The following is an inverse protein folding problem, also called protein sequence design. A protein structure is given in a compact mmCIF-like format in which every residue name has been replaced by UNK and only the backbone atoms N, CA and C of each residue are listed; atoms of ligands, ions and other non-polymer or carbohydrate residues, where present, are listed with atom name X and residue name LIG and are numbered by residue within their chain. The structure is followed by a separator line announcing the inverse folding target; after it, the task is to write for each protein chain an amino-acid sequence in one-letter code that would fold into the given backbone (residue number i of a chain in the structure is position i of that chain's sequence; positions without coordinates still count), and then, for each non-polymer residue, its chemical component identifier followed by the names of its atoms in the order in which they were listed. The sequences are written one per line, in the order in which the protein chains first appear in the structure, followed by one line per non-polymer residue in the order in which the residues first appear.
data_IF_011842163767
#
_entry.id   IF_011842163767
#
_cell.length_a   1.000
_cell.length_b   1.000
_cell.length_c   1.000
_cell.angle_alpha   90.00
_cell.angle_beta   90.00
_cell.angle_gamma   90.00
#
_symmetry.space_group_name_H-M   'P 1'
#
loop_
_entity.id
_entity.type
_entity.pdbx_description
1 polymer ?
#
# COMPACT_ATOMS: atom_id res chain seq x y z
N UNK A 1 -43.63 -8.00 19.96
CA UNK A 1 -42.17 -7.33 20.60
C UNK A 1 -40.87 -7.34 19.03
N UNK A 2 -41.15 -8.03 18.43
CA UNK A 2 -40.33 -8.85 16.89
C UNK A 2 -40.33 -7.84 15.61
N UNK A 3 -40.84 -6.39 16.09
CA UNK A 3 -41.02 -5.58 14.28
C UNK A 3 -39.83 -4.52 14.17
N UNK A 4 -39.42 -4.11 15.68
CA UNK A 4 -38.63 -3.29 15.42
C UNK A 4 -37.17 -3.32 15.17
N UNK A 5 -36.82 -4.15 14.83
CA UNK A 5 -35.07 -4.75 14.57
C UNK A 5 -34.62 -5.18 13.15
N UNK A 6 -36.07 -5.43 12.32
CA UNK A 6 -36.13 -5.65 11.18
C UNK A 6 -35.64 -4.86 10.07
N UNK A 7 -36.12 -3.26 10.64
CA UNK A 7 -36.33 -1.88 9.74
C UNK A 7 -35.02 -1.76 9.48
N UNK A 8 -34.19 -1.68 10.70
CA UNK A 8 -32.68 -0.94 10.55
C UNK A 8 -31.45 -2.16 10.13
N UNK A 9 -31.43 -3.58 9.69
CA UNK A 9 -31.30 -4.34 8.92
C UNK A 9 -31.17 -4.00 7.50
N UNK A 10 -32.71 -3.85 7.48
CA UNK A 10 -32.77 -3.20 5.78
C UNK A 10 -32.44 -2.24 5.63
N UNK A 11 -32.02 -1.19 6.32
CA UNK A 11 -31.44 0.12 5.93
C UNK A 11 -30.03 0.11 6.19
N UNK A 12 -29.26 -0.58 6.71
CA UNK A 12 -28.10 -1.17 6.58
C UNK A 12 -27.51 -1.31 5.37
N UNK A 13 -28.50 -2.87 4.95
CA UNK A 13 -28.27 -3.58 3.98
C UNK A 13 -28.44 -2.45 2.32
N UNK A 14 -29.36 -1.14 2.49
CA UNK A 14 -29.53 -0.50 1.44
C UNK A 14 -28.33 0.23 1.59
N UNK A 15 -27.42 0.59 2.85
CA UNK A 15 -26.37 1.35 2.68
C UNK A 15 -24.95 0.76 2.39
N UNK A 16 -24.77 -0.51 2.06
CA UNK A 16 -24.05 -1.13 2.05
C UNK A 16 -23.91 -1.22 0.29
N UNK A 17 -25.10 -1.67 0.25
CA UNK A 17 -25.41 -1.95 -1.42
C UNK A 17 -25.24 -0.58 -2.09
N UNK A 18 -25.36 0.46 -1.76
CA UNK A 18 -25.06 1.90 -1.83
C UNK A 18 -23.67 1.94 -2.09
N UNK A 19 -23.01 2.17 -1.32
CA UNK A 19 -21.69 2.28 -0.89
C UNK A 19 -21.10 0.98 -2.13
N UNK A 20 -21.65 -0.36 -1.94
CA UNK A 20 -20.87 -1.42 -2.99
C UNK A 20 -20.99 -0.63 -4.26
N UNK A 21 -22.39 0.03 -5.16
CA UNK A 21 -22.53 0.13 -6.17
C UNK A 21 -21.95 1.96 -6.19
N UNK A 22 -21.58 2.64 -5.57
CA UNK A 22 -20.93 4.03 -5.91
C UNK A 22 -19.42 3.83 -5.51
N UNK A 23 -18.93 2.70 -5.32
CA UNK A 23 -17.30 2.29 -5.30
C UNK A 23 -16.80 2.29 -6.50
N UNK A 24 -17.24 1.72 -7.42
CA UNK A 24 -16.63 2.31 -8.63
C UNK A 24 -16.13 3.72 -9.02
N UNK A 25 -17.54 4.48 -8.71
CA UNK A 25 -17.15 6.29 -8.56
C UNK A 25 -15.51 6.09 -8.15
N UNK A 26 -15.63 5.82 -7.07
CA UNK A 26 -13.98 6.10 -6.55
C UNK A 26 -12.85 5.23 -7.69
N UNK A 27 -13.45 4.60 -8.23
CA UNK A 27 -11.90 3.32 -9.39
C UNK A 27 -12.14 4.31 -10.39
N UNK A 28 -12.75 5.57 -10.44
CA UNK A 28 -12.15 6.32 -11.95
C UNK A 28 -10.97 6.95 -11.37
N UNK A 29 -9.69 5.76 -12.02
CA UNK A 29 -8.49 6.59 -11.93
C UNK A 29 -8.76 7.53 -13.33
N UNK A 30 -8.81 8.88 -12.73
CA UNK A 30 -8.31 9.56 -14.03
C UNK A 30 -6.65 9.35 -14.63
N UNK A 31 -7.09 9.05 -15.61
CA UNK A 31 -5.70 8.94 -16.39
C UNK A 31 -5.22 10.13 -16.37
N UNK A 32 -4.32 10.74 -15.24
CA UNK A 32 -3.93 12.46 -15.29
C UNK A 32 -2.77 12.08 -16.12
N UNK A 33 -2.99 11.81 -17.61
CA UNK A 33 -2.16 12.49 -18.69
C UNK A 33 -0.81 13.35 -17.85
N UNK A 34 0.79 13.13 -18.44
CA UNK A 34 1.28 13.90 -17.86
C UNK A 34 1.66 15.63 -19.00
N UNK A 35 1.06 16.31 -18.06
CA UNK A 35 1.16 17.99 -18.05
C UNK A 35 2.22 18.33 -18.08
N UNK A 36 3.12 17.98 -19.48
CA UNK A 36 4.33 18.69 -19.14
C UNK A 36 4.56 19.84 -20.30
N UNK A 37 5.53 20.99 -20.04
CA UNK A 37 5.47 21.96 -20.93
C UNK A 37 6.48 21.85 -22.51
N UNK A 38 7.38 20.37 -22.03
CA UNK A 38 8.63 20.08 -22.53
C UNK A 38 8.19 19.07 -23.19
N UNK A 39 9.19 18.21 -23.87
CA UNK A 39 9.49 17.10 -25.03
C UNK A 39 9.78 16.04 -23.87
N UNK A 40 8.68 15.22 -23.60
CA UNK A 40 9.42 14.24 -22.12
C UNK A 40 10.37 13.50 -22.99
N UNK A 41 11.20 13.49 -24.03
CA UNK A 41 11.97 12.37 -24.31
C UNK A 41 13.63 13.24 -23.88
N UNK A 42 13.20 14.61 -23.78
CA UNK A 42 14.51 15.26 -23.76
C UNK A 42 14.82 15.27 -21.91
N UNK A 43 13.84 14.73 -20.96
CA UNK A 43 13.75 14.74 -19.96
C UNK A 43 14.93 13.79 -19.17
N UNK A 44 15.77 14.59 -18.24
CA UNK A 44 16.86 13.50 -17.64
C UNK A 44 17.13 13.53 -16.19
N UNK A 45 15.58 14.40 -15.71
CA UNK A 45 15.81 14.40 -13.70
C UNK A 45 14.17 14.15 -13.75
N UNK A 46 13.72 13.69 -12.60
CA UNK A 46 12.41 13.45 -12.66
C UNK A 46 12.40 13.93 -11.31
N UNK A 47 11.48 14.83 -10.39
CA UNK A 47 11.56 15.22 -8.63
C UNK A 47 9.85 14.87 -8.94
N UNK A 48 9.57 14.01 -7.74
CA UNK A 48 8.13 13.29 -7.43
C UNK A 48 7.94 12.51 -6.31
N UNK A 49 6.80 12.01 -6.02
CA UNK A 49 6.44 11.55 -4.91
C UNK A 49 5.69 10.08 -5.54
N UNK A 50 6.18 9.21 -4.51
CA UNK A 50 6.04 7.75 -5.08
C UNK A 50 4.59 7.24 -4.58
N UNK A 51 3.61 7.34 -5.07
CA UNK A 51 1.62 6.75 -5.23
C UNK A 51 2.20 5.33 -4.71
N UNK A 52 2.54 4.54 -5.33
CA UNK A 52 2.50 2.91 -5.45
C UNK A 52 3.95 2.43 -4.88
N UNK A 53 3.95 0.91 -3.48
CA UNK A 53 4.85 0.90 -3.37
C UNK A 53 5.59 -0.37 -4.88
N UNK A 54 7.51 -0.22 -5.14
CA UNK A 54 7.70 -0.96 -5.99
C UNK A 54 7.36 -2.20 -6.18
N UNK A 55 7.58 -2.57 -7.06
CA UNK A 55 6.87 -3.93 -7.18
C UNK A 55 7.94 -4.40 -8.53
N UNK A 56 8.29 -5.91 -8.39
CA UNK A 56 9.37 -6.49 -8.80
C UNK A 56 8.88 -6.77 -10.30
N UNK A 57 9.39 -6.67 -11.73
CA UNK A 57 9.09 -7.07 -12.96
C UNK A 57 9.41 -8.45 -12.88
N UNK A 58 8.78 -8.95 -14.15
CA UNK A 58 8.79 -10.15 -14.57
C UNK A 58 10.20 -10.45 -15.30
N UNK A 59 11.06 -9.45 -15.49
CA UNK A 59 12.57 -9.86 -15.82
C UNK A 59 13.59 -9.96 -14.70
N UNK A 60 12.88 -9.39 -13.52
CA UNK A 60 13.75 -9.35 -12.01
C UNK A 60 15.03 -8.72 -12.31
N UNK A 61 15.49 -7.30 -13.59
CA UNK A 61 16.11 -6.76 -13.34
C UNK A 61 15.60 -4.99 -13.05
N UNK A 62 14.47 -5.03 -13.06
CA UNK A 62 13.53 -4.11 -12.57
C UNK A 62 12.31 -3.99 -11.98
N UNK A 63 12.28 -2.59 -10.58
CA UNK A 63 11.53 -2.36 -10.10
C UNK A 63 9.98 -1.33 -10.52
N UNK A 64 9.13 -1.95 -10.90
CA UNK A 64 8.03 -0.77 -11.38
C UNK A 64 7.37 -0.08 -10.45
N UNK A 65 7.46 1.36 -10.39
CA UNK A 65 6.94 2.55 -9.67
C UNK A 65 5.77 2.89 -10.20
N UNK A 66 4.95 3.98 -9.55
CA UNK A 66 4.17 5.20 -10.05
C UNK A 66 4.63 6.17 -9.34
N UNK A 67 5.21 7.02 -9.93
CA UNK A 67 5.73 8.74 -9.18
C UNK A 67 4.54 9.97 -9.67
N UNK A 68 4.41 10.75 -8.79
CA UNK A 68 3.29 11.66 -8.97
C UNK A 68 4.19 12.76 -9.30
N UNK A 69 4.40 13.53 -10.45
CA UNK A 69 5.72 14.48 -11.32
C UNK A 69 5.07 15.95 -9.86
N UNK A 70 6.34 16.53 -9.80
CA UNK A 70 6.14 18.24 -9.55
C UNK A 70 7.05 18.26 -10.20
N UNK A 71 7.99 18.57 -10.65
CA UNK A 71 9.19 19.05 -11.41
C UNK A 71 10.23 18.09 -12.58
N UNK A 72 10.38 18.43 -13.32
CA UNK A 72 11.13 17.65 -14.16
C UNK A 72 12.40 18.74 -14.81
N UNK A 73 13.38 17.96 -15.03
CA UNK A 73 14.76 18.76 -15.58
C UNK A 73 15.04 18.01 -16.80
N UNK A 74 15.41 19.08 -17.92
CA UNK A 74 16.47 18.73 -19.20
C UNK A 74 17.62 18.51 -19.22
N UNK A 75 18.08 18.15 -19.91
CA UNK A 75 19.38 17.75 -20.01
C UNK A 75 20.61 19.87 -20.09
N UNK A 76 19.65 20.25 -20.14
CA UNK A 76 20.25 21.86 -20.14
C UNK A 76 19.56 22.14 -18.91
N UNK A 77 19.25 21.74 -17.91
CA UNK A 77 19.01 22.07 -16.95
C UNK A 77 18.18 23.22 -16.50
N UNK A 78 17.29 23.28 -17.47
CA UNK A 78 16.19 24.02 -17.13
C UNK A 78 14.94 22.82 -16.20
N UNK A 79 14.10 23.50 -15.57
CA UNK A 79 13.53 23.30 -14.59
C UNK A 79 12.04 23.53 -14.88
N UNK A 80 10.87 22.41 -15.56
CA UNK A 80 9.65 23.02 -15.46
C UNK A 80 8.91 22.06 -14.60
N UNK A 81 7.69 22.85 -13.87
CA UNK A 81 6.38 21.98 -13.28
C UNK A 81 6.26 21.26 -14.27
N UNK A 82 5.57 19.99 -13.88
CA UNK A 82 5.09 19.22 -14.21
C UNK A 82 3.70 18.13 -13.13
N UNK A 83 2.87 18.18 -13.60
CA UNK A 83 2.28 17.58 -12.74
C UNK A 83 1.75 16.13 -13.36
N UNK A 84 1.30 15.02 -13.01
CA UNK A 84 0.90 14.04 -13.94
C UNK A 84 1.69 12.78 -13.02
N UNK A 85 0.73 11.15 -13.16
CA UNK A 85 1.56 10.02 -13.10
C UNK A 85 2.11 9.51 -14.68
N UNK A 86 3.50 9.27 -13.80
CA UNK A 86 4.15 8.35 -14.75
C UNK A 86 5.05 7.44 -14.14
N UNK A 87 5.03 6.07 -14.95
CA UNK A 87 5.29 4.43 -14.37
C UNK A 87 6.53 4.97 -14.31
N UNK A 88 7.40 4.36 -13.33
CA UNK A 88 9.47 4.48 -13.40
C UNK A 88 9.63 3.35 -12.99
N UNK A 89 10.20 3.09 -13.98
CA UNK A 89 11.53 1.42 -13.62
C UNK A 89 12.80 1.65 -12.67
N UNK A 90 12.78 0.98 -11.96
CA UNK A 90 14.63 1.61 -11.21
C UNK A 90 14.79 -0.03 -11.25
N UNK A 91 15.95 0.40 -11.50
CA UNK A 91 16.78 -0.76 -11.51
C UNK A 91 16.71 -1.77 -10.09
N UNK A 92 17.00 -3.08 -9.88
CA UNK A 92 16.91 -4.13 -8.62
C UNK A 92 18.62 -3.46 -8.03
N UNK A 93 18.92 -3.33 -8.44
CA UNK A 93 20.48 -3.21 -7.77
C UNK A 93 20.89 -1.60 -6.66
N UNK A 94 19.66 -0.94 -7.62
CA UNK A 94 19.46 0.21 -6.38
C UNK A 94 18.48 -0.22 -5.33
N UNK A 95 17.19 -0.54 -5.62
CA UNK A 95 16.48 -0.71 -4.52
C UNK A 95 16.78 -1.99 -3.58
N UNK A 96 17.75 -2.92 -4.63
CA UNK A 96 18.58 -4.29 -3.60
C UNK A 96 19.36 -4.12 -2.78
N UNK A 97 20.28 -2.94 -2.93
CA UNK A 97 21.33 -2.30 -1.73
C UNK A 97 20.77 -2.11 -0.59
N UNK A 98 19.72 -1.48 -0.29
CA UNK A 98 18.82 -1.04 1.49
C UNK A 98 18.67 -2.83 1.90
N UNK A 99 18.51 -3.48 1.00
CA UNK A 99 18.77 -4.91 2.07
C UNK A 99 19.80 -5.30 2.38
N UNK A 100 19.98 -5.45 3.62
CA UNK A 100 20.99 -5.46 3.87
C UNK A 100 21.00 -7.34 3.78
N UNK A 101 21.79 -8.26 3.05
CA UNK A 101 21.71 -9.73 3.83
C UNK A 101 22.11 -9.74 4.96
N UNK A 102 22.77 -9.10 5.40
CA UNK A 102 23.10 -8.59 7.38
C UNK A 102 22.74 -7.87 7.72
N UNK A 103 21.84 -7.90 8.63
CA UNK A 103 20.95 -6.91 9.50
C UNK A 103 22.32 -6.03 10.59
N UNK A 104 23.54 -6.43 10.26
CA UNK A 104 24.57 -5.65 11.22
C UNK A 104 25.99 -5.01 10.27
N UNK A 105 25.64 -5.22 8.71
CA UNK A 105 26.54 -4.33 8.36
C UNK A 105 26.51 -2.73 8.36
N UNK A 106 27.42 -2.48 9.65
CA UNK A 106 27.46 -1.13 9.84
C UNK A 106 28.63 0.07 8.88
N UNK A 107 28.12 -0.43 7.56
CA UNK A 107 28.47 0.79 6.76
C UNK A 107 27.94 1.44 6.67
N UNK A 108 28.36 2.71 7.24
CA UNK A 108 27.96 4.20 7.37
C UNK A 108 27.91 5.39 5.77
N UNK A 109 27.89 4.57 4.65
CA UNK A 109 27.87 5.27 3.56
C UNK A 109 27.33 5.35 2.71
N UNK A 110 25.87 5.06 3.08
CA UNK A 110 24.58 5.53 2.02
C UNK A 110 23.76 5.85 2.34
N UNK A 111 23.31 6.80 2.62
CA UNK A 111 21.42 7.44 2.97
C UNK A 111 20.75 6.53 2.09
N UNK A 112 20.35 6.29 3.35
CA UNK A 112 18.61 4.90 3.97
C UNK A 112 17.43 5.86 2.50
N UNK A 113 17.80 5.29 1.73
CA UNK A 113 16.83 5.76 0.70
C UNK A 113 15.66 4.64 0.88
N UNK A 114 14.66 4.83 1.16
CA UNK A 114 13.36 3.66 1.58
C UNK A 114 12.59 4.02 0.13
N UNK A 115 12.45 3.50 -0.83
CA UNK A 115 12.01 3.15 -1.60
C UNK A 115 10.31 2.97 -1.36
N UNK A 116 9.07 3.92 -0.92
CA UNK A 116 7.85 3.76 -0.33
C UNK A 116 6.85 4.83 -0.72
N UNK A 117 5.57 4.73 -0.61
CA UNK A 117 4.76 5.51 -1.08
C UNK A 117 4.74 6.67 0.17
N UNK A 118 5.12 7.54 -0.78
CA UNK A 118 4.91 9.25 0.49
C UNK A 118 5.97 9.66 0.19
N UNK A 119 6.69 8.89 -0.01
CA UNK A 119 8.15 9.53 -0.16
C UNK A 119 8.90 10.24 -1.30
N UNK A 120 9.55 11.34 -1.32
CA UNK A 120 9.77 12.46 -2.43
C UNK A 120 10.92 12.43 -2.89
N UNK A 121 11.13 11.81 -4.11
CA UNK A 121 12.86 11.01 -4.94
C UNK A 121 12.97 12.06 -6.24
N UNK A 122 14.11 12.44 -5.84
CA UNK A 122 15.23 13.08 -7.24
C UNK A 122 15.79 11.95 -8.05
N UNK A 123 15.61 12.14 -9.08
CA UNK A 123 15.81 10.74 -9.98
C UNK A 123 16.10 10.87 -11.17
N UNK A 124 17.55 10.39 -11.34
CA UNK A 124 17.95 10.87 -12.79
C UNK A 124 17.71 9.52 -13.74
N UNK A 125 17.72 9.69 -15.19
CA UNK A 125 17.26 8.48 -15.41
C UNK A 125 16.99 9.19 -17.32
N UNK A 126 16.18 8.46 -18.19
CA UNK A 126 16.09 8.82 -19.43
C UNK A 126 14.15 8.11 -19.60
N UNK A 127 14.20 8.76 -20.06
CA UNK A 127 12.29 8.64 -20.33
C UNK A 127 12.51 7.65 -22.07
N UNK A 128 11.61 6.51 -21.86
CA UNK A 128 11.68 5.94 -23.18
C UNK A 128 10.23 4.81 -23.05
N UNK A 129 9.44 4.82 -24.36
CA UNK A 129 8.39 4.11 -24.42
C UNK A 129 7.06 4.19 -23.10
N UNK A 130 7.00 5.42 -22.85
CA UNK A 130 6.10 6.37 -22.17
C UNK A 130 6.07 5.44 -20.61
N UNK A 131 7.93 5.44 -20.20
CA UNK A 131 8.22 5.72 -18.80
C UNK A 131 9.48 5.88 -18.40
N UNK A 132 9.36 6.11 -17.33
CA UNK A 132 11.08 7.09 -17.02
C UNK A 132 11.85 5.75 -16.55
N UNK A 133 13.35 5.32 -16.93
CA UNK A 133 13.99 4.83 -16.50
C UNK A 133 15.01 5.27 -15.55
N UNK A 134 15.29 4.48 -14.36
CA UNK A 134 16.32 5.68 -13.54
C UNK A 134 17.75 4.66 -13.72
N UNK A 135 18.80 5.87 -13.75
CA UNK A 135 20.04 5.75 -13.95
C UNK A 135 20.10 5.41 -12.33
N UNK A 136 19.60 6.52 -11.11
CA UNK A 136 20.87 7.23 -10.14
C UNK A 136 19.67 7.73 -9.84
N UNK A 137 19.64 7.40 -7.88
CA UNK A 137 19.09 7.84 -7.36
C UNK A 137 19.90 9.60 -6.67
N UNK A 138 19.24 10.46 -6.74
CA UNK A 138 20.20 12.05 -6.51
C UNK A 138 20.19 12.34 -5.07
N UNK A 139 18.22 12.67 -4.46
CA UNK A 139 18.13 12.43 -3.16
C UNK A 139 16.60 11.80 -2.77
N UNK A 140 15.96 11.87 -1.50
CA UNK A 140 15.00 11.35 -1.40
C UNK A 140 14.55 12.41 0.62
N UNK A 141 13.83 12.47 0.25
CA UNK A 141 13.29 13.50 1.47
C UNK A 141 11.63 13.13 1.71
N UNK A 142 11.55 13.57 3.04
CA UNK A 142 9.65 13.37 3.30
C UNK A 142 9.46 14.55 3.85
N UNK A 143 8.48 15.04 3.33
CA UNK A 143 7.45 15.94 3.83
C UNK A 143 7.49 16.06 5.54
N UNK A 144 7.89 17.63 5.58
CA UNK A 144 7.69 18.02 7.58
C UNK A 144 6.55 17.81 8.20
N UNK A 145 5.62 17.75 7.19
CA UNK A 145 4.18 17.67 7.84
C UNK A 145 3.76 16.60 8.73
N UNK A 146 2.76 16.57 9.73
CA UNK A 146 2.50 15.29 10.02
C UNK A 146 2.11 14.15 9.58
N UNK A 147 1.63 14.08 7.95
CA UNK A 147 1.27 13.10 7.32
C UNK A 147 2.57 12.87 6.48
N UNK A 148 3.77 13.59 6.17
CA UNK A 148 4.82 13.13 6.05
C UNK A 148 5.49 12.09 7.28
N UNK A 149 5.55 13.00 8.28
CA UNK A 149 6.05 11.90 9.31
C UNK A 149 5.47 10.87 9.70
N UNK A 150 4.16 10.30 9.69
CA UNK A 150 3.48 8.86 9.85
C UNK A 150 3.85 8.06 8.74
N UNK A 151 3.72 8.93 7.11
CA UNK A 151 3.86 7.88 6.09
C UNK A 151 5.72 7.50 6.85
N UNK A 152 6.24 8.41 6.67
CA UNK A 152 7.68 7.85 6.78
C UNK A 152 7.79 6.84 7.97
N UNK A 153 7.62 6.99 8.98
CA UNK A 153 7.18 5.62 10.46
C UNK A 153 6.42 4.62 9.54
N UNK A 154 5.39 4.64 9.03
CA UNK A 154 4.79 3.66 8.08
C UNK A 154 5.76 3.04 7.29
N UNK A 155 6.39 4.14 6.58
CA UNK A 155 7.69 3.18 5.54
C UNK A 155 8.89 2.53 6.32
N UNK A 156 9.40 3.32 7.52
CA UNK A 156 10.34 2.26 8.48
C UNK A 156 9.61 1.26 8.76
N UNK A 157 8.62 1.37 9.43
CA UNK A 157 7.91 0.04 9.96
C UNK A 157 7.82 -1.29 8.95
N UNK A 158 7.45 -0.96 7.57
CA UNK A 158 7.56 -1.57 6.47
C UNK A 158 8.60 -2.69 6.17
N UNK A 159 9.92 -1.44 6.13
CA UNK A 159 11.10 -1.80 5.64
C UNK A 159 11.64 -2.75 6.79
N UNK A 160 11.36 -2.41 8.21
CA UNK A 160 11.70 -3.44 9.24
C UNK A 160 11.60 -4.95 9.12
N UNK A 161 9.91 -4.95 8.36
CA UNK A 161 9.33 -5.90 8.55
C UNK A 161 9.73 -6.55 7.16
N UNK A 162 9.80 -6.09 6.27
CA UNK A 162 10.58 -7.01 5.02
C UNK A 162 12.10 -7.61 5.51
N UNK A 163 12.90 -6.35 6.24
CA UNK A 163 14.17 -7.08 5.98
C UNK A 163 13.92 -8.19 6.97
N UNK A 164 12.73 -8.38 7.80
CA UNK A 164 12.98 -9.63 8.65
C UNK A 164 12.12 -10.51 7.99
N UNK A 165 11.39 -11.02 7.15
CA UNK A 165 11.08 -11.98 6.41
C UNK A 165 11.49 -11.74 5.31
N UNK A 166 12.98 -11.26 4.63
CA UNK A 166 13.91 -11.72 3.57
C UNK A 166 15.09 -12.51 3.60
N UNK A 167 15.08 -12.63 5.12
CA UNK A 167 16.04 -13.99 5.34
C UNK A 167 15.50 -15.07 5.49
N UNK A 168 14.19 -14.86 5.27
CA UNK A 168 13.25 -16.45 4.57
C UNK A 168 13.21 -17.20 2.87
N UNK A 169 14.11 -16.12 2.46
CA UNK A 169 14.25 -16.11 1.09
C UNK A 169 12.52 -16.13 0.76
N UNK A 170 12.53 -17.23 -0.34
CA UNK A 170 11.24 -17.28 -1.20
C UNK A 170 9.62 -17.15 -0.39
N UNK A 171 9.78 -18.13 1.01
CA UNK A 171 8.96 -18.43 1.67
C UNK A 171 7.96 -17.14 1.91
N UNK A 172 9.55 -16.08 2.70
CA UNK A 172 9.53 -14.71 3.12
C UNK A 172 8.71 -13.98 2.33
N UNK A 173 8.84 -13.94 0.89
CA UNK A 173 8.71 -13.04 -0.22
C UNK A 173 7.03 -13.40 -0.48
N UNK A 174 6.69 -14.91 -0.49
CA UNK A 174 4.98 -15.39 -0.44
C UNK A 174 4.50 -14.44 1.26
N UNK A 175 4.96 -14.96 1.74
CA UNK A 175 4.46 -14.30 3.57
C UNK A 175 4.16 -12.98 3.40
N UNK A 176 4.97 -12.08 2.68
CA UNK A 176 4.81 -10.70 2.90
C UNK A 176 3.86 -9.76 1.70
N UNK A 177 3.72 -11.05 0.66
CA UNK A 177 2.79 -10.64 -0.52
C UNK A 177 1.30 -11.51 0.60
N UNK A 178 1.00 -12.71 1.01
CA UNK A 178 -0.03 -12.79 2.15
C UNK A 178 -0.49 -11.92 3.36
N UNK A 179 0.77 -11.23 3.62
CA UNK A 179 0.29 -10.86 4.81
C UNK A 179 0.25 -9.11 5.10
N UNK A 180 0.83 -8.67 3.62
CA UNK A 180 0.95 -6.85 3.43
C UNK A 180 0.30 -6.93 2.49
N UNK A 181 -0.30 -7.77 0.88
CA UNK A 181 -0.51 -7.44 -0.18
C UNK A 181 0.66 -7.15 -1.15
N UNK A 182 2.07 -7.17 -1.04
CA UNK A 182 3.65 -6.56 -1.06
C UNK A 182 3.72 -7.99 -2.28
N UNK A 183 3.94 -7.40 -3.34
CA UNK A 183 4.49 -8.43 -4.28
C UNK A 183 6.04 -8.48 -4.41
N UNK A 184 6.67 -7.48 -3.85
CA UNK A 184 7.75 -7.23 -4.32
C UNK A 184 9.09 -7.97 -4.39
N UNK A 185 8.83 -9.25 -3.33
CA UNK A 185 9.80 -10.25 -3.42
C UNK A 185 9.08 -11.69 -4.01
N UNK A 186 7.95 -11.62 -4.23
CA UNK A 186 7.14 -12.79 -4.95
C UNK A 186 7.78 -13.63 -5.64
N UNK A 187 8.63 -14.52 -5.94
CA UNK A 187 8.74 -15.29 -7.24
C UNK A 187 7.97 -15.31 -8.22
N UNK A 188 8.31 -15.04 -9.74
CA UNK A 188 7.49 -14.54 -10.42
C UNK A 188 6.86 -16.28 -11.06
N UNK A 189 7.57 -17.25 -10.68
CA UNK A 189 7.42 -18.80 -10.72
C UNK A 189 5.82 -18.99 -9.84
N UNK A 190 6.06 -18.57 -8.45
CA UNK A 190 4.92 -18.53 -7.46
C UNK A 190 4.30 -17.66 -8.07
N UNK A 191 3.99 -16.99 -8.59
CA UNK A 191 3.00 -15.99 -8.72
C UNK A 191 2.25 -16.48 -10.01
N UNK A 192 2.81 -16.82 -11.17
CA UNK A 192 2.47 -17.73 -12.14
C UNK A 192 1.62 -19.04 -11.62
N UNK A 193 1.93 -19.44 -10.99
CA UNK A 193 1.23 -20.16 -10.50
C UNK A 193 -0.07 -20.36 -9.73
N UNK A 194 0.17 -19.53 -8.85
CA UNK A 194 -1.70 -18.89 -8.26
C UNK A 194 -2.14 -18.13 -9.40
N UNK A 195 -1.53 -17.83 -10.64
CA UNK A 195 -2.76 -17.55 -11.72
C UNK A 195 -3.34 -18.38 -12.54
N UNK A 196 -2.44 -19.77 -12.53
CA UNK A 196 -2.77 -20.67 -13.23
C UNK A 196 -3.57 -21.44 -12.68
N UNK A 197 -3.41 -21.43 -11.10
CA UNK A 197 -5.05 -22.16 -10.77
C UNK A 197 -6.16 -21.66 -10.31
N UNK A 198 -5.89 -20.29 -10.92
CA UNK A 198 -7.17 -19.25 -10.21
C UNK A 198 -7.11 -18.14 -9.20
N UNK A 199 -6.01 -18.90 -8.22
CA UNK A 199 -5.83 -18.47 -6.97
C UNK A 199 -5.23 -16.75 -6.92
N UNK A 200 -4.50 -16.23 -7.75
CA UNK A 200 -4.11 -14.57 -8.05
C UNK A 200 -4.96 -13.73 -6.79
N UNK A 201 -6.05 -14.12 -6.65
CA UNK A 201 -6.81 -13.02 -5.72
C UNK A 201 -6.34 -13.30 -4.19
N UNK A 202 -5.88 -14.43 -3.72
CA UNK A 202 -5.34 -14.57 -2.26
C UNK A 202 -3.68 -13.76 -2.28
N UNK A 203 -3.61 -13.52 -3.41
CA UNK A 203 -1.96 -12.47 -3.16
C UNK A 203 -2.88 -11.08 -3.04
N UNK A 204 -3.86 -10.57 -3.86
CA UNK A 204 -3.89 -9.55 -3.30
C UNK A 204 -4.70 -9.58 -2.24
N UNK A 205 -4.42 -8.32 -1.71
CA UNK A 205 -4.84 -7.83 -0.21
C UNK A 205 -6.04 -7.45 -0.30
N UNK A 206 -7.38 -8.91 0.18
CA UNK A 206 -8.50 -9.30 0.48
C UNK A 206 -9.57 -8.96 1.90
N UNK A 207 -10.71 -8.65 1.63
CA UNK A 207 -11.83 -8.91 2.77
C UNK A 207 -11.48 -10.40 3.84
N UNK A 208 -10.84 -11.03 3.02
CA UNK A 208 -9.97 -12.47 3.77
C UNK A 208 -9.14 -12.42 5.41
N UNK A 209 -8.07 -11.53 4.93
CA UNK A 209 -7.25 -10.94 5.23
C UNK A 209 -7.47 -10.08 6.33
N UNK A 210 -8.35 -9.17 6.57
CA UNK A 210 -9.04 -8.74 7.22
C UNK A 210 -9.93 -8.88 8.26
N UNK A 211 -10.95 -9.99 7.80
CA UNK A 211 -11.49 -11.31 8.67
C UNK A 211 -10.79 -11.76 9.44
N UNK A 212 -9.60 -12.44 9.12
CA UNK A 212 -8.63 -13.51 9.81
C UNK A 212 -7.76 -12.36 10.81
N UNK A 213 -7.20 -11.31 10.91
CA UNK A 213 -7.12 -10.48 12.11
C UNK A 213 -8.06 -9.84 12.83
N UNK A 214 -8.92 -9.36 11.95
CA UNK A 214 -10.53 -9.50 12.74
C UNK A 214 -10.61 -10.23 14.21
N UNK A 215 -10.62 -11.52 13.72
CA UNK A 215 -10.88 -12.98 14.21
C UNK A 215 -9.82 -13.24 15.66
N UNK A 216 -8.37 -12.76 14.78
CA UNK A 216 -7.13 -12.76 15.91
C UNK A 216 -7.85 -11.71 16.88
N UNK A 217 -8.13 -10.55 17.20
CA UNK A 217 -8.22 -9.82 17.78
C UNK A 217 -9.45 -9.97 18.48
N UNK A 218 -10.49 -10.92 17.97
CA UNK A 218 -11.71 -11.14 18.99
C UNK A 218 -10.79 -12.23 19.68
N UNK A 219 -10.14 -13.17 19.57
CA UNK A 219 -9.82 -14.01 20.27
C UNK A 219 -9.09 -13.69 21.42
N UNK A 220 -8.19 -12.83 21.23
CA UNK A 220 -7.80 -12.10 22.46
C UNK A 220 -8.48 -11.22 23.11
N UNK A 221 -10.16 -10.38 22.67
CA UNK A 221 -10.91 -9.50 23.62
C UNK A 221 -11.91 -10.47 24.17
N UNK A 222 -12.23 -11.73 23.89
CA UNK A 222 -12.70 -12.56 24.47
C UNK A 222 -12.38 -12.69 25.91
N UNK A 223 -11.33 -12.65 26.13
CA UNK A 223 -10.80 -13.13 27.71
C UNK A 223 -11.21 -11.91 28.63
N UNK A 224 -11.53 -10.80 27.98
CA UNK A 224 -11.47 -9.69 28.90
C UNK A 224 -14.05 -9.29 28.67
N UNK A 225 -14.06 -9.14 30.04
CA UNK A 225 -15.57 -9.06 30.40
C UNK A 225 -15.58 -7.52 30.09
N UNK A 226 -14.76 -6.74 29.13
CA UNK A 226 -15.62 -5.41 29.51
C UNK A 226 -15.76 -5.11 27.57
N UNK A 227 -16.97 -4.94 27.49
CA UNK A 227 -17.31 -4.91 26.08
C UNK A 227 -16.60 -4.14 25.35
N UNK A 228 -16.55 -2.75 26.12
CA UNK A 228 -16.07 -1.34 25.70
C UNK A 228 -14.44 -1.75 25.20
N UNK A 229 -13.74 -2.59 25.92
CA UNK A 229 -12.27 -2.62 25.47
C UNK A 229 -12.32 -3.51 24.42
N UNK A 230 -13.34 -4.75 24.26
CA UNK A 230 -13.34 -5.80 22.93
C UNK A 230 -13.40 -4.37 21.76
N UNK A 231 -14.55 -3.84 21.56
CA UNK A 231 -14.56 -3.29 20.25
C UNK A 231 -13.46 -1.96 20.56
N UNK A 232 -12.73 -1.33 21.57
CA UNK A 232 -11.55 -0.58 20.79
C UNK A 232 -10.19 -1.30 20.04
N UNK A 233 -10.15 -2.80 20.95
CA UNK A 233 -9.12 -3.65 20.46
C UNK A 233 -9.22 -4.00 19.51
N UNK A 234 -10.95 -4.34 19.12
CA UNK A 234 -10.92 -4.66 16.96
C UNK A 234 -10.69 -3.62 16.08
N UNK A 235 -11.25 -2.43 16.42
CA UNK A 235 -11.22 -1.23 16.08
C UNK A 235 -9.78 -0.65 15.83
N UNK A 236 -9.09 -0.94 16.82
CA UNK A 236 -7.53 -0.63 16.71
C UNK A 236 -6.72 -1.43 15.90
N UNK A 237 -7.23 -3.12 16.16
CA UNK A 237 -6.34 -3.75 15.01
C UNK A 237 -6.82 -3.59 13.83
N UNK A 238 -8.20 -2.92 13.39
CA UNK A 238 -8.35 -3.08 12.19
C UNK A 238 -7.41 -1.94 11.09
N UNK A 239 -7.19 -0.37 12.00
CA UNK A 239 -7.13 0.93 12.10
C UNK A 239 -5.42 0.29 11.51
N UNK A 240 -4.78 -0.31 12.20
CA UNK A 240 -3.62 -0.52 12.66
C UNK A 240 -2.88 -1.48 11.36
N UNK A 241 -3.77 -2.28 11.11
CA UNK A 241 -3.67 -3.41 9.67
C UNK A 241 -3.91 -2.79 8.19
N UNK A 242 -5.31 -1.71 8.42
CA UNK A 242 -5.03 -0.86 7.07
C UNK A 242 -4.11 0.34 6.63
N UNK A 243 -3.79 0.68 7.76
CA UNK A 243 -2.71 1.77 7.83
C UNK A 243 -1.17 0.81 7.40
N UNK A 244 -0.32 0.09 8.20
CA UNK A 244 0.61 -0.64 7.88
C UNK A 244 0.17 -1.28 5.82
N UNK A 245 -0.63 -2.05 5.88
CA UNK A 245 -0.80 -2.86 4.49
C UNK A 245 -1.06 -1.48 3.57
N UNK A 246 -1.63 -0.73 3.60
CA UNK A 246 -1.78 0.24 2.85
C UNK A 246 -3.47 0.41 1.81
N UNK A 247 -3.46 1.26 1.57
CA UNK A 247 -5.29 1.72 0.97
C UNK A 247 -5.27 0.95 -0.21
N UNK A 248 -5.82 0.07 -0.39
CA UNK A 248 -6.35 -0.59 -1.58
C UNK A 248 -7.76 -0.63 -1.98
N UNK A 249 -8.79 -0.29 -2.94
CA UNK A 249 -9.95 -0.01 -2.82
C UNK A 249 -10.50 -1.17 -2.43
N UNK A 250 -10.33 -2.51 -2.60
CA UNK A 250 -10.58 -3.92 -2.22
C UNK A 250 -10.34 -3.85 -1.01
N UNK A 251 -9.40 -3.56 0.18
CA UNK A 251 -9.31 -3.31 1.56
C UNK A 251 -10.34 -2.23 1.90
N UNK A 252 -10.47 -1.45 0.94
CA UNK A 252 -10.91 -0.56 1.88
C UNK A 252 -12.80 -0.52 1.96
N UNK A 253 -12.87 -1.58 0.85
CA UNK A 253 -14.40 -2.24 0.66
C UNK A 253 -14.54 -2.67 1.90
N UNK A 254 -13.80 -3.90 2.43
CA UNK A 254 -13.54 -5.18 3.33
C UNK A 254 -13.67 -4.29 4.95
N UNK A 255 -12.84 -2.85 4.92
CA UNK A 255 -12.83 -2.15 5.83
C UNK A 255 -14.05 -1.71 6.95
N UNK A 256 -14.54 -0.82 5.34
CA UNK A 256 -15.98 -0.16 5.86
C UNK A 256 -17.17 -1.24 6.37
N UNK A 257 -17.37 -2.59 5.58
CA UNK A 257 -17.90 -3.68 5.97
C UNK A 257 -17.84 -4.40 7.67
N UNK A 258 -16.76 -4.23 7.66
CA UNK A 258 -15.93 -4.82 8.71
C UNK A 258 -16.52 -3.91 10.23
N UNK A 259 -16.51 -2.66 9.96
CA UNK A 259 -16.95 -1.57 10.87
C UNK A 259 -18.48 -1.19 10.92
N UNK A 260 -18.89 -1.76 9.99
CA UNK A 260 -20.51 -1.44 9.90
C UNK A 260 -20.83 -2.83 10.91
N UNK A 261 -20.51 -4.06 10.16
CA UNK A 261 -21.20 -5.35 11.28
C UNK A 261 -20.18 -5.07 12.58
N UNK A 262 -19.31 -4.74 12.85
CA UNK A 262 -18.79 -3.80 14.29
C UNK A 262 -19.43 -3.40 15.35
N UNK A 263 -20.11 -2.17 14.36
CA UNK A 263 -21.06 -1.24 14.94
C UNK A 263 -22.61 -2.04 15.15
N UNK A 264 -22.93 -2.50 14.33
CA UNK A 264 -24.16 -3.32 14.69
C UNK A 264 -23.68 -4.16 15.66
N UNK A 265 -23.36 -5.27 15.99
CA UNK A 265 -22.83 -5.94 17.07
C UNK A 265 -22.88 -5.16 17.92
N UNK A 266 -21.89 -3.87 18.39
CA UNK A 266 -22.29 -3.17 19.37
C UNK A 266 -23.79 -2.73 19.90
N UNK A 267 -24.31 -2.48 19.12
CA UNK A 267 -25.79 -1.53 19.26
C UNK A 267 -26.65 -2.83 19.39
N UNK A 268 -26.55 -3.72 19.09
CA UNK A 268 -27.53 -5.18 19.24
C UNK A 268 -27.58 -5.96 20.58
N UNK A 269 -26.05 -5.52 21.13
CA UNK A 269 -25.40 -6.31 22.75
C UNK A 269 -26.12 -4.77 23.51
N UNK A 270 -25.85 -3.68 23.27
CA UNK A 270 -26.75 -2.92 23.85
C UNK A 270 -27.63 -2.84 23.98
N UNK A 271 -28.92 -3.34 22.78
CA UNK A 271 -30.35 -3.27 22.83
C UNK A 271 -31.08 -4.41 23.73
N UNK A 272 -30.38 -5.51 23.86
CA UNK A 272 -30.83 -6.44 24.79
C UNK A 272 -30.50 -6.32 25.82
N UNK A 273 -29.65 -5.22 26.66
CA UNK A 273 -29.61 -4.98 28.18
C UNK A 273 -30.38 -4.00 28.98
N UNK A 274 -31.56 -2.98 27.88
CA UNK A 274 -32.76 -2.13 27.73
C UNK A 274 -33.92 -2.93 27.41
#
# INVERSE_FOLDING_TARGET
MVTKTRNYSLFVSVIVLLFIFYSPLFNIKLDRGVFCLTDLQKINKIDGKITSSPVKCSNEKYYSTNILLNKVSTKSNETFSCNGLIKVYIPAKIIEAYFPEKLYSSSHSKKNCIYETGGQYCLSGFYKNNSFYVSECLSNSWENSLKGKIAYFRAMCRLQFKRCLASWGRAGGLLLALLCGSREYTDTNISNAFQLSGLSHILALSGMHLSMFSGIAMFFGKKSKRKKLNFTIRFLTLIIFVWFAGVSPSLLRAFICALLVMLFSYFDEISLIF
#
